data_IF_134832125847
#
_entry.id   IF_134832125847
#
_cell.length_a   1.000
_cell.length_b   1.000
_cell.length_c   1.000
_cell.angle_alpha   90.00
_cell.angle_beta   90.00
_cell.angle_gamma   90.00
#
_symmetry.space_group_name_H-M   'P 1'
#
loop_
_entity.id
_entity.type
_entity.pdbx_description
1 polymer ?
#
# COMPACT_ATOMS: atom_id res chain seq x y z
N UNK A 1 16.33 8.16 13.47
CA UNK A 1 16.24 6.54 13.48
C UNK A 1 14.69 7.02 12.31
N UNK A 2 14.31 5.61 12.12
CA UNK A 2 12.87 5.98 11.28
C UNK A 2 11.59 5.64 12.34
N UNK A 3 10.69 6.03 12.37
CA UNK A 3 9.64 5.62 13.37
C UNK A 3 9.20 4.73 12.88
N UNK A 4 8.85 3.82 13.94
CA UNK A 4 8.16 2.54 13.29
C UNK A 4 7.03 2.63 14.02
N UNK A 5 6.32 1.76 13.59
CA UNK A 5 4.87 1.34 14.26
C UNK A 5 4.97 0.56 15.61
N UNK A 6 4.24 1.20 16.82
CA UNK A 6 4.33 0.91 18.00
C UNK A 6 3.26 -0.32 18.11
N UNK A 7 3.99 -1.44 18.42
CA UNK A 7 3.25 -2.40 18.88
C UNK A 7 2.82 -2.81 19.70
N UNK A 8 2.99 -2.21 21.30
CA UNK A 8 1.60 -1.89 22.17
C UNK A 8 0.51 -1.42 22.28
N UNK A 9 1.16 0.02 21.24
CA UNK A 9 -0.58 0.37 21.07
C UNK A 9 -1.47 -0.28 20.07
N UNK A 10 -0.76 -0.70 19.33
CA UNK A 10 -1.88 -1.71 18.42
C UNK A 10 -2.51 -2.88 19.11
N UNK A 11 -1.73 -3.76 20.05
CA UNK A 11 -2.66 -4.47 21.19
C UNK A 11 -3.67 -4.11 21.74
N UNK A 12 -3.43 -2.74 21.82
CA UNK A 12 -4.68 -2.28 22.46
C UNK A 12 -5.91 -1.72 21.91
N UNK A 13 -5.90 -1.79 20.73
CA UNK A 13 -6.80 -1.82 19.86
C UNK A 13 -7.58 -3.34 19.35
N UNK A 14 -6.86 -4.51 20.50
CA UNK A 14 -7.37 -5.59 19.54
C UNK A 14 -7.23 -5.84 18.53
N UNK A 15 -6.17 -5.29 17.49
CA UNK A 15 -5.88 -5.90 16.48
C UNK A 15 -5.10 -7.11 15.99
N UNK A 16 -5.37 -8.24 14.92
CA UNK A 16 -3.80 -9.22 14.49
C UNK A 16 -2.73 -8.31 14.02
N UNK A 17 -3.16 -6.89 13.32
CA UNK A 17 -2.40 -6.49 12.52
C UNK A 17 -2.28 -5.36 11.82
N UNK A 18 -2.04 -4.79 10.65
CA UNK A 18 -2.23 -3.24 10.00
C UNK A 18 -2.58 -4.07 8.66
N UNK A 19 -3.07 -3.18 7.63
CA UNK A 19 -4.03 -3.67 6.47
C UNK A 19 -3.43 -2.06 5.81
N UNK A 20 -3.22 -1.73 4.68
CA UNK A 20 -3.36 -0.48 4.18
C UNK A 20 -3.05 -0.60 2.62
N UNK A 21 -3.55 0.32 1.83
CA UNK A 21 -3.38 0.69 0.18
C UNK A 21 -2.44 1.76 -0.11
N UNK A 22 -1.44 1.74 -0.78
CA UNK A 22 -0.66 2.15 -1.03
C UNK A 22 -0.64 2.33 -2.50
N UNK A 23 -0.87 3.74 -3.07
CA UNK A 23 -0.76 3.99 -4.14
C UNK A 23 0.58 5.37 -4.78
N UNK A 24 1.45 5.44 -3.96
CA UNK A 24 3.05 6.02 -4.15
C UNK A 24 4.25 4.78 -4.07
N UNK A 25 4.84 5.38 -4.75
CA UNK A 25 5.99 4.20 -5.42
C UNK A 25 7.17 4.28 -3.86
N UNK A 26 7.39 5.29 -3.46
CA UNK A 26 8.06 5.91 -1.98
C UNK A 26 7.00 4.92 -1.01
N UNK A 27 6.16 4.45 -1.09
CA UNK A 27 5.45 4.39 0.35
C UNK A 27 5.63 3.31 -0.15
N UNK A 28 5.36 2.36 -1.45
CA UNK A 28 5.24 1.31 -1.41
C UNK A 28 7.00 0.21 -1.43
N UNK A 29 7.98 1.23 -1.01
CA UNK A 29 9.35 1.26 -0.82
C UNK A 29 9.38 0.76 0.18
N UNK A 30 8.70 1.79 0.88
CA UNK A 30 8.82 2.14 2.29
C UNK A 30 8.19 0.43 3.36
N UNK A 31 6.95 0.38 3.22
CA UNK A 31 6.01 -0.65 3.39
C UNK A 31 6.58 -1.89 3.01
N UNK A 32 7.41 -1.95 2.48
CA UNK A 32 8.27 -3.52 1.94
C UNK A 32 9.11 -3.75 2.76
N UNK A 33 9.82 -2.39 3.26
CA UNK A 33 11.45 -2.79 3.65
C UNK A 33 11.31 -2.67 5.35
N UNK A 34 9.85 -2.14 6.16
CA UNK A 34 8.86 -2.74 7.35
C UNK A 34 8.59 -3.96 7.25
N UNK A 35 8.54 -4.48 6.61
CA UNK A 35 8.38 -6.40 6.47
C UNK A 35 6.63 -6.00 6.49
N UNK A 36 5.83 -5.12 5.33
CA UNK A 36 4.55 -5.42 5.15
C UNK A 36 5.02 -6.95 3.89
N UNK A 37 3.61 -7.47 4.10
CA UNK A 37 3.63 -8.74 3.15
C UNK A 37 2.38 -7.86 2.04
N UNK A 38 2.12 -7.98 0.58
CA UNK A 38 1.60 -7.59 -0.53
C UNK A 38 0.30 -8.98 -0.61
N UNK A 39 -0.79 -8.48 -0.33
CA UNK A 39 -1.93 -9.07 -0.38
C UNK A 39 -2.16 -9.28 -2.20
N UNK A 40 -2.37 -8.37 -2.61
CA UNK A 40 -2.97 -8.07 -3.80
C UNK A 40 -2.47 -6.75 -4.56
N UNK A 41 -2.43 -6.23 -5.65
CA UNK A 41 -2.10 -5.37 -6.51
C UNK A 41 -3.33 -5.04 -7.41
N UNK A 42 -3.61 -3.95 -7.65
CA UNK A 42 -4.12 -3.46 -8.83
C UNK A 42 -3.86 -2.63 -9.76
N UNK A 43 -3.81 -2.85 -10.90
CA UNK A 43 -2.78 -2.01 -12.60
C UNK A 43 -3.76 -0.69 -12.56
N UNK A 44 -2.87 0.23 -12.48
CA UNK A 44 -4.00 1.72 -13.03
C UNK A 44 -4.66 1.51 -14.16
N UNK A 45 -4.24 0.70 -14.97
CA UNK A 45 -4.19 0.81 -16.28
C UNK A 45 -5.24 -0.05 -16.63
N UNK A 46 -5.41 -0.77 -15.54
CA UNK A 46 -7.10 -2.21 -15.95
C UNK A 46 -8.32 -0.98 -15.36
N UNK A 47 -8.34 0.37 -14.66
CA UNK A 47 -9.59 0.43 -15.00
C UNK A 47 -9.42 2.26 -15.84
N UNK A 48 -10.12 2.04 -16.58
CA UNK A 48 -10.22 2.72 -17.70
C UNK A 48 -11.89 3.49 -18.03
N UNK A 49 -11.59 4.65 -18.74
CA UNK A 49 -12.70 5.24 -18.88
C UNK A 49 -13.15 4.73 -20.63
N UNK A 50 -14.54 5.25 -21.03
CA UNK A 50 -15.11 3.91 -21.93
C UNK A 50 -14.46 4.69 -23.43
N UNK A 51 -13.52 5.35 -23.68
CA UNK A 51 -12.36 5.60 -24.36
C UNK A 51 -11.39 4.28 -24.53
N UNK A 52 -10.93 4.09 -23.28
CA UNK A 52 -9.85 3.10 -23.17
C UNK A 52 -8.46 3.67 -22.12
N UNK A 53 -8.56 5.41 -22.10
CA UNK A 53 -7.92 5.89 -21.51
C UNK A 53 -7.76 5.75 -19.95
N UNK A 54 -6.50 4.92 -18.93
CA UNK A 54 -6.82 5.26 -17.52
C UNK A 54 -7.11 6.04 -16.77
N UNK A 55 -7.85 6.35 -15.79
CA UNK A 55 -8.32 6.71 -15.05
C UNK A 55 -7.41 7.57 -14.06
N UNK A 56 -6.51 7.13 -13.17
CA UNK A 56 -5.11 7.32 -12.79
C UNK A 56 -4.25 7.83 -13.86
N UNK A 57 -3.14 8.39 -13.83
CA UNK A 57 -1.73 8.38 -14.49
C UNK A 57 -1.02 9.40 -13.12
N UNK A 58 -0.03 8.67 -13.03
CA UNK A 58 0.92 9.14 -12.23
C UNK A 58 2.49 10.19 -12.63
N UNK A 59 2.54 10.62 -11.96
CA UNK A 59 3.63 11.73 -12.03
C UNK A 59 4.79 10.80 -11.98
N UNK A 60 4.81 10.79 -10.75
CA UNK A 60 6.03 9.41 -10.33
C UNK A 60 6.06 8.18 -10.26
N UNK A 61 6.00 7.71 -11.63
CA UNK A 61 6.02 6.61 -12.32
C UNK A 61 5.09 5.07 -11.73
N UNK A 62 3.82 5.08 -11.02
CA UNK A 62 3.46 4.36 -9.70
C UNK A 62 2.23 4.01 -10.83
N UNK A 63 2.34 2.28 -11.30
CA UNK A 63 1.95 1.64 -12.22
C UNK A 63 0.59 1.13 -11.45
N UNK A 64 0.46 0.66 -10.06
CA UNK A 64 -0.48 0.03 -9.70
C UNK A 64 -0.32 0.57 -8.02
N UNK A 65 -1.45 -0.32 -7.27
CA UNK A 65 -2.05 0.35 -6.14
C UNK A 65 -1.45 -1.05 -5.36
N UNK A 66 -0.95 -1.11 -3.79
CA UNK A 66 -1.12 -1.94 -3.58
C UNK A 66 -1.56 -2.40 -2.10
N UNK A 67 -2.18 -3.27 -1.97
CA UNK A 67 -2.85 -3.78 -0.71
C UNK A 67 -1.88 -4.87 0.55
N UNK A 68 -1.27 -4.10 1.08
CA UNK A 68 -0.45 -5.03 2.31
C UNK A 68 -0.52 -5.14 3.36
N UNK A 69 -0.32 -5.91 4.25
CA UNK A 69 -0.49 -6.74 5.62
C UNK A 69 0.70 -6.62 6.09
N UNK A 70 0.56 -6.41 7.51
CA UNK A 70 2.23 -7.30 8.88
C UNK A 70 1.19 -7.32 10.07
N UNK A 71 1.02 -8.50 10.60
CA UNK A 71 0.46 -9.52 12.04
C UNK A 71 1.68 -8.39 12.88
N UNK A 72 1.15 -8.19 13.87
CA UNK A 72 1.74 -7.83 15.27
C UNK A 72 1.30 -8.51 16.45
#
# INVERSE_FOLDING_TARGET
MSKMEDAEKIKEFNCSGIASEISSLANQCLMKKRGYTTITETLLSSECNASGNPFIVTDDGTDRIILVHKNF
#
